data_IF_388377103886
#
_entry.id   IF_388377103886
#
_cell.length_a   1.000
_cell.length_b   1.000
_cell.length_c   1.000
_cell.angle_alpha   90.00
_cell.angle_beta   90.00
_cell.angle_gamma   90.00
#
_symmetry.space_group_name_H-M   'P 1'
#
loop_
_entity.id
_entity.type
_entity.pdbx_description
1 polymer ?
#
# COMPACT_ATOMS: atom_id res chain seq x y z
N UNK A 1 14.09 -29.43 -88.79
CA UNK A 1 13.18 -29.46 -87.89
C UNK A 1 13.54 -30.55 -86.37
N UNK A 2 14.38 -29.82 -85.41
CA UNK A 2 14.56 -30.99 -84.62
C UNK A 2 13.02 -30.89 -83.04
N UNK A 3 13.04 -31.95 -82.71
CA UNK A 3 11.45 -32.10 -82.60
C UNK A 3 11.34 -31.58 -81.37
N UNK A 4 10.31 -30.81 -80.76
CA UNK A 4 9.37 -30.55 -79.85
C UNK A 4 9.70 -30.58 -78.38
N UNK A 5 10.18 -28.95 -77.46
CA UNK A 5 10.21 -28.77 -76.22
C UNK A 5 9.15 -28.74 -75.37
N UNK A 6 8.74 -30.13 -75.74
CA UNK A 6 7.15 -30.32 -74.53
C UNK A 6 7.45 -31.18 -73.20
N UNK A 7 8.96 -31.65 -73.34
CA UNK A 7 9.10 -32.72 -71.70
C UNK A 7 9.92 -31.60 -71.16
N UNK A 8 10.76 -30.67 -71.53
CA UNK A 8 11.51 -29.50 -70.92
C UNK A 8 10.42 -28.61 -70.31
N UNK A 9 9.54 -28.20 -71.46
CA UNK A 9 8.45 -27.40 -70.32
C UNK A 9 7.74 -28.09 -69.29
N UNK A 10 7.32 -29.50 -69.34
CA UNK A 10 6.73 -29.92 -68.77
C UNK A 10 7.50 -29.96 -67.29
N UNK A 11 8.88 -29.95 -67.42
CA UNK A 11 9.45 -30.58 -66.42
C UNK A 11 9.80 -29.01 -65.78
N UNK A 12 10.18 -28.14 -66.28
CA UNK A 12 10.11 -26.53 -65.71
C UNK A 12 8.54 -26.40 -64.92
N UNK A 13 7.71 -26.42 -65.52
CA UNK A 13 6.50 -26.30 -64.74
C UNK A 13 6.08 -27.40 -63.37
N UNK A 14 6.26 -28.61 -63.77
CA UNK A 14 6.52 -29.50 -62.53
C UNK A 14 7.54 -28.91 -61.26
N UNK A 15 8.70 -28.50 -61.78
CA UNK A 15 9.49 -27.99 -61.28
C UNK A 15 9.25 -26.41 -60.16
N UNK A 16 8.63 -25.36 -61.08
CA UNK A 16 7.69 -24.59 -60.55
C UNK A 16 6.63 -24.70 -59.78
N UNK A 17 5.97 -26.00 -59.68
CA UNK A 17 4.50 -26.87 -58.73
C UNK A 17 5.18 -26.66 -57.90
N UNK A 18 6.59 -27.64 -57.33
CA UNK A 18 7.33 -28.34 -56.70
C UNK A 18 7.85 -26.87 -56.02
N UNK A 19 8.36 -26.21 -56.08
CA UNK A 19 8.49 -24.59 -55.73
C UNK A 19 7.85 -23.94 -54.81
N UNK A 20 6.40 -23.70 -56.01
CA UNK A 20 5.24 -23.22 -54.92
C UNK A 20 4.75 -23.68 -54.04
N UNK A 21 4.53 -25.29 -54.24
CA UNK A 21 4.07 -25.33 -52.91
C UNK A 21 5.23 -25.66 -52.02
N UNK A 22 6.26 -26.15 -51.82
CA UNK A 22 7.19 -25.84 -51.04
C UNK A 22 7.60 -24.25 -49.90
N UNK A 23 7.49 -23.61 -50.98
CA UNK A 23 7.24 -21.56 -51.01
C UNK A 23 5.88 -21.57 -49.81
N UNK A 24 4.61 -22.51 -50.09
CA UNK A 24 3.39 -22.14 -49.54
C UNK A 24 3.33 -23.28 -48.36
N UNK A 25 3.61 -24.28 -48.74
CA UNK A 25 4.25 -24.88 -46.85
C UNK A 25 5.52 -24.22 -45.56
N UNK A 26 6.20 -23.70 -46.30
CA UNK A 26 7.15 -23.00 -45.26
C UNK A 26 6.53 -21.87 -44.54
N UNK A 27 5.81 -20.87 -45.84
CA UNK A 27 4.64 -19.86 -45.27
C UNK A 27 4.13 -20.09 -44.34
N UNK A 28 3.94 -21.33 -44.36
CA UNK A 28 2.05 -21.71 -43.41
C UNK A 28 2.72 -22.01 -42.17
N UNK A 29 4.10 -22.97 -42.17
CA UNK A 29 5.20 -23.05 -41.06
C UNK A 29 5.25 -22.25 -40.33
N UNK A 30 5.70 -21.16 -40.86
CA UNK A 30 6.28 -20.33 -40.50
C UNK A 30 5.22 -19.08 -39.59
N UNK A 31 4.80 -19.00 -40.35
CA UNK A 31 3.27 -18.48 -39.62
C UNK A 31 2.88 -18.55 -38.40
N UNK A 32 2.78 -20.30 -38.67
CA UNK A 32 2.21 -21.45 -37.69
C UNK A 32 3.25 -21.18 -36.41
N UNK A 33 4.26 -21.09 -36.80
CA UNK A 33 5.31 -21.10 -35.30
C UNK A 33 5.94 -19.84 -34.86
N UNK A 34 4.72 -18.42 -35.31
CA UNK A 34 4.90 -17.29 -34.51
C UNK A 34 4.15 -17.35 -33.11
N UNK A 35 5.08 -17.45 -31.91
CA UNK A 35 4.77 -17.88 -30.54
C UNK A 35 3.03 -16.85 -30.08
N UNK A 36 2.44 -18.03 -29.40
CA UNK A 36 1.64 -16.99 -28.54
C UNK A 36 2.09 -15.63 -27.85
N UNK A 37 1.19 -14.56 -27.05
CA UNK A 37 1.47 -13.60 -25.90
C UNK A 37 2.19 -14.65 -24.57
N UNK A 38 3.12 -13.87 -24.02
CA UNK A 38 3.89 -14.19 -23.10
C UNK A 38 3.06 -13.27 -21.97
N UNK A 39 2.90 -13.47 -20.51
CA UNK A 39 2.33 -13.00 -19.51
C UNK A 39 3.97 -13.22 -18.56
N UNK A 40 3.95 -12.28 -17.43
CA UNK A 40 4.54 -11.83 -16.48
C UNK A 40 3.99 -11.02 -15.42
N UNK A 41 4.07 -11.56 -14.32
CA UNK A 41 3.29 -11.25 -12.80
C UNK A 41 3.50 -12.38 -11.72
N UNK A 42 3.37 -11.47 -10.85
CA UNK A 42 3.67 -12.41 -9.52
C UNK A 42 2.11 -11.98 -8.66
N UNK A 43 1.43 -13.03 -8.97
CA UNK A 43 0.01 -12.90 -8.12
C UNK A 43 0.18 -13.48 -6.66
N UNK A 44 -0.91 -12.37 -5.89
CA UNK A 44 -1.00 -12.70 -4.45
C UNK A 44 -0.79 -13.96 -4.13
N UNK A 45 -0.42 -14.77 -3.27
CA UNK A 45 -0.82 -16.55 -2.62
C UNK A 45 -2.34 -16.19 -2.24
N UNK A 46 -2.88 -15.42 -1.12
CA UNK A 46 -4.29 -14.96 -0.80
C UNK A 46 -4.86 -14.35 -1.83
N UNK A 47 -6.02 -14.22 -1.28
CA UNK A 47 -7.09 -13.44 -1.96
C UNK A 47 -8.27 -13.39 -0.89
N UNK A 48 -7.99 -11.79 -0.23
CA UNK A 48 -9.23 -11.52 1.02
C UNK A 48 -10.56 -10.85 -0.03
N UNK A 49 -10.98 -10.10 0.51
CA UNK A 49 -12.30 -9.68 0.23
C UNK A 49 -11.57 -8.09 -0.88
N UNK A 50 -10.85 -7.90 -0.77
CA UNK A 50 -10.28 -7.05 -2.12
C UNK A 50 -8.55 -7.30 -1.83
N UNK A 51 -8.25 -7.58 -3.73
CA UNK A 51 -6.72 -7.96 -3.99
C UNK A 51 -6.73 -6.76 -4.85
N UNK A 52 -5.85 -6.50 -5.32
CA UNK A 52 -4.82 -5.80 -6.50
C UNK A 52 -3.53 -6.59 -7.11
N UNK A 53 -3.53 -7.19 -8.43
CA UNK A 53 -2.76 -7.70 -8.78
C UNK A 53 -2.07 -6.94 -10.40
N UNK A 54 -1.35 -6.96 -10.90
CA UNK A 54 -0.86 -6.46 -12.11
C UNK A 54 -0.06 -7.31 -13.03
N UNK A 55 -0.76 -7.77 -14.27
CA UNK A 55 0.04 -8.52 -15.04
C UNK A 55 0.53 -7.65 -16.51
N UNK A 56 1.54 -7.96 -17.06
CA UNK A 56 1.85 -7.38 -18.04
C UNK A 56 2.26 -8.84 -19.41
N UNK A 57 1.38 -8.60 -20.28
CA UNK A 57 0.55 -8.94 -21.43
C UNK A 57 2.01 -8.51 -22.45
N UNK A 58 2.43 -9.11 -23.07
CA UNK A 58 3.31 -9.26 -24.34
C UNK A 58 3.26 -9.67 -25.70
N UNK A 59 2.57 -9.16 -26.72
CA UNK A 59 2.57 -9.75 -28.06
C UNK A 59 4.00 -10.47 -28.35
N UNK A 60 4.13 -11.37 -29.24
CA UNK A 60 5.56 -11.71 -29.36
C UNK A 60 5.56 -11.66 -30.87
N UNK A 61 4.35 -11.19 -31.65
CA UNK A 61 4.39 -10.44 -32.96
C UNK A 61 2.54 -10.01 -32.78
N UNK A 62 2.79 -8.77 -33.64
CA UNK A 62 1.39 -8.20 -34.54
C UNK A 62 1.39 -7.65 -32.71
N UNK A 63 -0.06 -6.88 -32.71
CA UNK A 63 -0.71 -6.42 -31.40
C UNK A 63 -1.55 -7.16 -30.73
N UNK A 64 -1.49 -6.95 -29.22
CA UNK A 64 -2.81 -7.81 -28.62
C UNK A 64 -3.78 -7.06 -29.09
N UNK A 65 -5.12 -8.00 -29.49
CA UNK A 65 -6.89 -8.53 -29.85
C UNK A 65 -7.09 -8.35 -28.48
N UNK A 66 -6.98 -9.26 -27.29
CA UNK A 66 -8.12 -8.99 -25.98
C UNK A 66 -6.55 -9.89 -25.28
N UNK A 67 -7.15 -9.06 -23.79
CA UNK A 67 -6.05 -9.15 -22.70
C UNK A 67 -7.55 -9.45 -21.84
N UNK A 68 -7.23 -10.30 -20.84
CA UNK A 68 -8.49 -9.92 -19.55
C UNK A 68 -7.82 -11.38 -18.48
N UNK A 69 -8.20 -10.67 -17.34
CA UNK A 69 -7.93 -11.46 -15.81
C UNK A 69 -9.42 -12.36 -15.60
N UNK A 70 -8.90 -13.48 -15.60
CA UNK A 70 -10.29 -14.43 -14.82
C UNK A 70 -9.83 -15.14 -12.93
N UNK A 71 -10.65 -15.29 -12.74
CA UNK A 71 -10.74 -16.02 -11.61
C UNK A 71 -11.47 -17.24 -11.88
N UNK A 72 -10.73 -18.61 -11.54
CA UNK A 72 -11.64 -19.83 -11.58
C UNK A 72 -11.89 -20.46 -10.52
N UNK A 73 -12.73 -21.06 -9.89
CA UNK A 73 -13.26 -21.63 -8.86
C UNK A 73 -14.27 -22.43 -8.92
N UNK A 74 -13.91 -23.81 -8.75
CA UNK A 74 -14.81 -25.09 -8.65
C UNK A 74 -15.57 -25.07 -9.97
N UNK A 75 -14.57 -24.63 -11.38
CA UNK A 75 -14.97 -24.93 -12.16
C UNK A 75 -16.05 -23.38 -12.93
N UNK A 76 -16.18 -22.64 -12.37
CA UNK A 76 -17.17 -21.05 -12.57
C UNK A 76 -15.73 -20.16 -13.33
N UNK A 77 -15.86 -19.61 -13.91
CA UNK A 77 -14.84 -18.53 -14.50
C UNK A 77 -15.06 -17.29 -14.53
N UNK A 78 -14.52 -16.72 -13.81
CA UNK A 78 -15.45 -14.99 -13.58
C UNK A 78 -14.38 -14.33 -13.94
N UNK A 79 -14.84 -13.08 -15.14
CA UNK A 79 -13.68 -12.15 -15.99
C UNK A 79 -13.76 -11.30 -14.45
N UNK A 80 -12.27 -10.61 -14.22
CA UNK A 80 -12.05 -9.40 -12.92
C UNK A 80 -11.97 -8.64 -13.57
N UNK A 81 -10.99 -8.83 -14.40
CA UNK A 81 -10.34 -7.20 -15.46
C UNK A 81 -9.91 -7.72 -17.15
N UNK A 82 -10.80 -6.58 -17.71
CA UNK A 82 -10.64 -6.24 -18.93
C UNK A 82 -10.54 -4.87 -19.46
N UNK A 83 -9.07 -4.45 -20.16
CA UNK A 83 -8.45 -3.37 -20.78
C UNK A 83 -9.73 -2.75 -21.56
N UNK A 84 -10.06 -1.77 -21.46
CA UNK A 84 -10.78 -1.24 -22.52
C UNK A 84 -9.71 -0.81 -23.48
N UNK A 85 -10.36 -0.25 -24.79
CA UNK A 85 -9.77 0.48 -25.90
C UNK A 85 -8.32 -0.87 -26.77
N UNK A 86 -8.25 -0.30 -27.36
CA UNK A 86 -7.02 -0.89 -28.44
C UNK A 86 -5.33 -0.92 -27.84
N UNK A 87 -5.20 -1.94 -27.30
CA UNK A 87 -4.53 -2.67 -26.83
C UNK A 87 -2.83 -2.66 -28.04
N UNK A 88 -1.71 -2.14 -27.09
CA UNK A 88 -0.73 -2.35 -28.59
C UNK A 88 0.51 -3.42 -28.34
N UNK A 89 0.96 -3.69 -28.34
CA UNK A 89 2.34 -4.93 -28.57
C UNK A 89 2.31 -5.44 -26.47
N UNK A 90 2.59 -4.47 -26.28
CA UNK A 90 2.37 -4.56 -24.76
C UNK A 90 1.47 -4.06 -24.14
N UNK A 91 0.50 -4.43 -23.11
CA UNK A 91 -0.22 -4.09 -22.12
C UNK A 91 -0.08 -4.68 -20.48
N UNK A 92 -0.17 -3.46 -19.37
CA UNK A 92 -0.22 -3.84 -18.33
C UNK A 92 -2.01 -3.70 -18.30
N UNK A 93 -2.39 -4.65 -17.27
CA UNK A 93 -3.53 -5.11 -16.96
C UNK A 93 -3.65 -5.12 -15.07
N UNK A 94 -3.94 -4.15 -14.92
CA UNK A 94 -4.51 -4.04 -13.28
C UNK A 94 -5.85 -4.87 -13.08
N UNK A 95 -5.73 -5.65 -12.26
CA UNK A 95 -6.95 -6.46 -11.96
C UNK A 95 -7.28 -6.26 -10.42
N UNK A 96 -8.15 -6.04 -10.30
CA UNK A 96 -9.00 -5.35 -9.28
C UNK A 96 -10.10 -6.74 -8.06
N UNK A 97 -9.55 -7.70 -7.42
CA UNK A 97 -10.64 -8.92 -7.44
C UNK A 97 -11.01 -8.81 -6.28
N UNK A 98 -12.83 -8.52 -6.30
CA UNK A 98 -13.31 -7.88 -4.66
C UNK A 98 -14.07 -9.24 -4.93
N UNK A 99 -14.06 -10.25 -3.84
CA UNK A 99 -14.59 -11.31 -4.26
C UNK A 99 -16.16 -11.56 -3.73
N UNK A 100 -16.50 -10.36 -3.12
CA UNK A 100 -18.23 -10.75 -3.22
C UNK A 100 -18.68 -10.19 -3.91
N UNK A 101 -17.92 -9.25 -4.67
CA UNK A 101 -19.00 -9.20 -6.36
C UNK A 101 -19.11 -10.19 -7.27
N UNK A 102 -17.54 -10.60 -7.51
CA UNK A 102 -17.15 -11.92 -8.09
C UNK A 102 -17.95 -13.15 -7.88
N UNK A 103 -18.55 -13.00 -6.98
CA UNK A 103 -19.53 -14.37 -6.24
C UNK A 103 -18.68 -15.76 -5.76
N UNK A 104 -17.22 -14.86 -5.65
CA UNK A 104 -16.29 -16.23 -5.18
C UNK A 104 -16.70 -17.03 -3.35
N UNK A 105 -16.17 -17.53 -3.14
CA UNK A 105 -16.33 -18.57 -2.12
C UNK A 105 -15.04 -18.80 -1.41
N UNK A 106 -14.95 -19.08 -0.67
CA UNK A 106 -13.42 -19.20 0.85
C UNK A 106 -13.35 -20.89 0.17
N UNK A 107 -12.45 -20.99 -0.28
CA UNK A 107 -11.19 -22.14 -0.73
C UNK A 107 -10.46 -21.74 -1.63
N UNK A 108 -9.97 -23.01 -2.59
CA UNK A 108 -8.79 -22.88 -3.70
C UNK A 108 -9.46 -22.43 -4.71
N UNK A 109 -8.69 -21.18 -5.46
CA UNK A 109 -8.94 -20.71 -7.06
C UNK A 109 -7.80 -20.53 -8.03
N UNK A 110 -8.04 -20.33 -9.01
CA UNK A 110 -6.65 -19.76 -9.68
C UNK A 110 -6.94 -18.18 -10.59
N UNK A 111 -6.09 -17.68 -10.32
CA UNK A 111 -5.97 -16.29 -11.43
C UNK A 111 -5.46 -17.07 -12.77
N UNK A 112 -6.26 -17.01 -14.00
CA UNK A 112 -5.98 -17.45 -15.19
C UNK A 112 -5.69 -15.60 -15.98
N UNK A 113 -4.44 -15.55 -16.98
CA UNK A 113 -4.80 -14.56 -17.43
C UNK A 113 -4.98 -15.37 -19.17
N UNK A 114 -5.84 -14.78 -20.04
CA UNK A 114 -6.22 -14.82 -21.59
C UNK A 114 -5.53 -13.63 -21.84
N UNK A 115 -4.92 -14.19 -23.03
CA UNK A 115 -4.84 -12.95 -24.39
C UNK A 115 -4.89 -13.69 -25.96
N UNK A 116 -5.01 -12.46 -26.59
CA UNK A 116 -4.90 -12.91 -27.94
C UNK A 116 -4.51 -11.86 -28.79
N UNK A 117 -3.29 -12.30 -30.06
CA UNK A 117 -2.85 -11.52 -30.78
C UNK A 117 -3.71 -11.27 -32.16
N UNK A 118 -3.45 -9.95 -32.79
CA UNK A 118 -4.28 -9.92 -34.19
C UNK A 118 -3.30 -10.60 -35.13
N UNK A 119 -2.32 -11.72 -34.55
CA UNK A 119 -1.91 -12.70 -35.96
C UNK A 119 -2.49 -13.59 -35.99
N UNK A 120 -2.62 -14.07 -37.76
CA UNK A 120 -3.32 -15.22 -37.89
C UNK A 120 -2.51 -16.15 -38.45
N UNK A 121 -3.06 -17.69 -37.78
CA UNK A 121 -2.13 -18.63 -37.82
C UNK A 121 -3.41 -19.60 -38.90
N UNK A 122 -2.46 -20.72 -39.82
CA UNK A 122 -3.10 -21.17 -40.58
C UNK A 122 -4.17 -22.66 -39.43
N UNK A 123 -3.79 -23.17 -38.86
CA UNK A 123 -4.13 -24.07 -37.56
C UNK A 123 -4.86 -23.12 -36.41
N UNK A 124 -6.19 -23.32 -36.13
CA UNK A 124 -6.52 -22.96 -34.89
C UNK A 124 -6.86 -23.22 -33.70
N UNK A 125 -5.28 -23.04 -32.92
CA UNK A 125 -4.97 -24.01 -31.01
C UNK A 125 -6.40 -23.47 -30.46
N UNK A 126 -7.28 -24.53 -29.85
CA UNK A 126 -8.28 -23.72 -28.66
C UNK A 126 -7.56 -22.52 -27.76
N UNK A 127 -8.26 -22.15 -27.81
CA UNK A 127 -8.62 -20.97 -26.64
C UNK A 127 -7.37 -21.51 -25.15
N UNK A 128 -6.06 -20.88 -24.95
CA UNK A 128 -6.06 -21.91 -23.38
C UNK A 128 -5.66 -20.59 -22.57
N UNK A 129 -5.65 -20.67 -21.24
CA UNK A 129 -5.19 -19.79 -20.23
C UNK A 129 -3.15 -19.14 -20.51
N UNK A 130 -2.75 -18.07 -21.07
CA UNK A 130 -1.30 -18.47 -21.19
C UNK A 130 -0.53 -18.34 -19.99
N UNK A 131 -1.18 -18.04 -18.49
CA UNK A 131 -0.35 -18.06 -17.34
C UNK A 131 -1.77 -18.73 -16.43
N UNK A 132 -1.60 -19.29 -15.43
CA UNK A 132 -2.65 -20.28 -14.41
C UNK A 132 -1.97 -20.24 -13.22
N UNK A 133 -2.58 -19.34 -12.03
CA UNK A 133 -1.72 -19.21 -10.86
C UNK A 133 -2.38 -19.73 -9.80
N UNK A 134 -2.50 -20.68 -9.14
CA UNK A 134 -3.03 -21.54 -7.97
C UNK A 134 -3.22 -20.24 -6.80
N UNK A 135 -4.27 -20.05 -6.11
CA UNK A 135 -4.17 -19.08 -5.23
C UNK A 135 -5.44 -19.42 -4.23
N UNK A 136 -5.59 -18.88 -2.94
CA UNK A 136 -6.54 -19.33 -1.91
C UNK A 136 -7.52 -18.22 -1.49
N UNK A 137 -8.43 -18.56 -1.72
CA UNK A 137 -9.65 -16.94 -1.32
C UNK A 137 -9.78 -17.48 -0.13
N UNK A 138 -9.21 -16.35 0.82
CA UNK A 138 -9.77 -16.15 2.43
C UNK A 138 -10.49 -14.88 2.89
N UNK A 139 -11.70 -15.12 2.93
CA UNK A 139 -12.89 -14.07 3.72
C UNK A 139 -12.42 -14.26 4.90
N UNK A 140 -12.12 -14.88 5.53
CA UNK A 140 -12.31 -14.99 7.05
C UNK A 140 -11.36 -13.76 7.86
N UNK A 141 -11.94 -13.00 8.66
CA UNK A 141 -10.62 -11.52 9.04
C UNK A 141 -10.60 -12.76 10.28
N UNK A 142 -9.27 -12.00 10.85
CA UNK A 142 -8.86 -12.68 11.60
C UNK A 142 -8.95 -12.26 12.90
N UNK A 143 -9.41 -13.57 13.97
CA UNK A 143 -10.05 -13.10 15.70
C UNK A 143 -9.41 -12.39 16.25
N UNK A 144 -10.17 -11.56 16.65
CA UNK A 144 -9.30 -9.87 17.58
C UNK A 144 -10.58 -10.17 18.99
N UNK A 145 -9.86 -10.34 19.93
CA UNK A 145 -10.14 -9.89 20.99
C UNK A 145 -9.10 -9.10 21.80
N UNK A 146 -10.08 -7.64 22.79
CA UNK A 146 -9.23 -7.13 23.49
C UNK A 146 -9.41 -7.79 25.05
N UNK A 147 -8.31 -7.95 25.45
CA UNK A 147 -8.03 -8.62 26.95
C UNK A 147 -7.88 -7.54 28.02
N UNK A 148 -7.16 -6.02 27.78
CA UNK A 148 -7.24 -5.77 29.04
C UNK A 148 -6.94 -4.40 27.91
N UNK A 149 -7.25 -3.34 29.18
CA UNK A 149 -7.00 -1.98 28.38
C UNK A 149 -6.89 -0.95 29.59
N UNK A 150 -6.35 0.29 29.22
CA UNK A 150 -6.57 1.51 30.13
C UNK A 150 -7.97 2.11 30.12
N UNK A 151 -8.33 1.99 31.47
CA UNK A 151 -9.92 2.46 31.84
C UNK A 151 -10.02 3.84 31.02
N UNK A 152 -8.78 4.61 31.62
CA UNK A 152 -9.70 5.89 31.74
C UNK A 152 -8.51 7.03 30.88
N UNK A 153 -8.51 7.16 30.15
CA UNK A 153 -7.60 8.32 29.04
C UNK A 153 -8.35 9.89 29.13
N UNK A 154 -7.14 10.53 29.02
CA UNK A 154 -7.24 11.72 28.54
C UNK A 154 -6.85 12.50 27.86
N UNK A 155 -7.14 13.48 26.66
CA UNK A 155 -6.56 14.41 25.45
C UNK A 155 -5.31 14.78 26.54
N UNK A 156 -4.09 14.31 25.37
CA UNK A 156 -2.49 14.33 25.39
C UNK A 156 -2.10 13.16 25.96
N UNK A 157 -3.01 12.23 26.89
CA UNK A 157 -2.28 11.49 27.37
C UNK A 157 -2.01 9.88 26.68
N UNK A 158 -1.42 8.69 26.98
CA UNK A 158 -1.01 8.01 26.57
C UNK A 158 -1.82 6.29 27.32
N UNK A 159 -2.61 5.33 26.24
CA UNK A 159 -3.04 4.16 27.10
C UNK A 159 -2.24 3.04 26.35
N UNK A 160 -2.25 2.11 26.87
CA UNK A 160 -1.91 0.99 27.15
C UNK A 160 -3.10 -0.14 26.86
N UNK A 161 -2.92 -1.27 25.26
CA UNK A 161 -3.99 -2.15 25.21
C UNK A 161 -3.25 -3.51 25.25
N UNK A 162 -3.84 -4.12 25.65
CA UNK A 162 -3.46 -5.91 25.71
C UNK A 162 -4.93 -6.86 24.47
N UNK A 163 -4.50 -7.26 23.55
CA UNK A 163 -5.20 -8.02 23.11
C UNK A 163 -4.61 -8.97 22.30
N UNK A 164 -5.75 -9.71 22.12
CA UNK A 164 -5.39 -11.00 21.30
C UNK A 164 -5.88 -10.76 19.54
N UNK A 165 -4.68 -11.23 18.43
CA UNK A 165 -5.00 -11.15 17.45
C UNK A 165 -4.39 -12.68 16.87
N UNK A 166 -5.16 -13.66 16.24
CA UNK A 166 -5.28 -14.96 15.81
C UNK A 166 -3.51 -14.60 14.70
N UNK A 167 -4.17 -15.23 13.38
CA UNK A 167 -3.72 -14.85 12.19
C UNK A 167 -2.98 -13.57 11.59
N UNK A 168 -3.41 -13.24 12.60
CA UNK A 168 -3.07 -11.24 11.84
C UNK A 168 -1.48 -11.42 11.46
N UNK A 169 -0.92 -10.61 10.69
CA UNK A 169 -0.05 -10.27 10.22
C UNK A 169 0.44 -9.02 10.48
N UNK A 170 -0.30 -8.22 10.18
CA UNK A 170 -0.13 -6.58 11.26
C UNK A 170 -1.37 -6.82 11.92
N UNK A 171 -0.54 -6.23 13.83
CA UNK A 171 -1.98 -5.35 14.37
C UNK A 171 -1.26 -4.61 15.18
N UNK A 172 -2.55 -3.75 15.30
CA UNK A 172 -2.17 -2.47 16.07
C UNK A 172 -3.13 -1.44 16.79
N UNK A 173 -3.28 -0.39 16.75
CA UNK A 173 -4.22 1.03 17.88
C UNK A 173 -4.44 1.81 16.78
N UNK A 174 -5.59 2.04 16.18
CA UNK A 174 -5.86 3.32 15.52
C UNK A 174 -6.48 4.55 16.38
N UNK A 175 -5.98 5.53 16.50
CA UNK A 175 -6.98 6.61 17.14
C UNK A 175 -7.29 7.54 16.07
N UNK A 176 -8.22 7.72 15.59
CA UNK A 176 -8.87 8.67 14.07
C UNK A 176 -7.51 8.35 13.22
N UNK A 177 -6.81 8.86 12.52
CA UNK A 177 -5.74 8.90 11.71
C UNK A 177 -4.54 7.82 11.57
N UNK A 178 -4.11 8.25 13.26
CA UNK A 178 -3.10 7.60 13.64
C UNK A 178 -2.99 6.43 14.44
N UNK A 179 -2.42 5.34 13.56
CA UNK A 179 -1.45 4.37 14.06
C UNK A 179 -0.47 3.99 14.67
N UNK A 180 -0.61 2.94 15.77
CA UNK A 180 -0.02 2.54 16.66
C UNK A 180 0.41 1.70 16.91
N UNK A 181 1.74 0.69 16.63
CA UNK A 181 2.31 -0.55 16.10
C UNK A 181 1.62 -1.31 17.73
N UNK A 182 1.62 -2.65 17.54
CA UNK A 182 1.41 -3.62 18.52
C UNK A 182 2.81 -4.70 18.95
N UNK A 183 3.11 -5.28 19.49
CA UNK A 183 4.49 -6.10 20.27
C UNK A 183 4.02 -7.38 20.93
N UNK A 184 4.29 -8.26 20.29
CA UNK A 184 4.17 -9.44 21.32
C UNK A 184 4.84 -9.70 22.07
N UNK A 185 3.24 -10.10 22.91
CA UNK A 185 3.58 -10.46 24.76
C UNK A 185 3.60 -11.77 24.91
N UNK A 186 4.59 -12.47 25.72
CA UNK A 186 4.34 -14.23 26.05
C UNK A 186 4.34 -14.86 25.22
N UNK A 187 4.45 -16.38 25.19
CA UNK A 187 4.94 -17.29 24.40
C UNK A 187 3.16 -18.45 24.24
N UNK A 188 2.44 -18.12 24.53
CA UNK A 188 0.82 -18.78 24.49
C UNK A 188 0.45 -19.05 23.11
N UNK A 189 -0.22 -19.74 23.01
CA UNK A 189 -0.54 -20.90 21.70
C UNK A 189 -1.27 -19.63 20.82
N UNK A 190 -2.25 -18.60 21.40
CA UNK A 190 -2.76 -17.43 20.67
C UNK A 190 -1.79 -16.25 21.05
N UNK A 191 -1.51 -15.85 19.77
CA UNK A 191 -0.49 -14.71 20.08
C UNK A 191 -0.85 -13.22 20.47
N UNK A 192 -0.76 -13.17 22.46
CA UNK A 192 -1.26 -11.87 22.52
C UNK A 192 -0.10 -10.55 22.13
N UNK A 193 -0.31 -9.60 22.26
CA UNK A 193 0.08 -8.17 21.73
C UNK A 193 -0.83 -7.20 22.59
N UNK A 194 0.89 -6.41 22.70
CA UNK A 194 0.65 -5.37 23.55
C UNK A 194 0.71 -3.97 22.68
N UNK A 195 -0.35 -2.85 23.00
CA UNK A 195 0.27 -1.70 22.46
C UNK A 195 0.31 -0.88 22.97
N UNK A 196 1.42 0.62 23.22
CA UNK A 196 0.92 1.78 23.40
C UNK A 196 0.07 2.44 22.46
N UNK A 197 -0.75 3.47 22.85
CA UNK A 197 -0.94 4.60 21.78
C UNK A 197 -1.08 5.71 22.46
N UNK A 198 -1.06 7.10 21.87
CA UNK A 198 -1.19 8.22 22.30
C UNK A 198 -2.49 8.93 21.90
N UNK A 199 -3.09 9.68 22.90
CA UNK A 199 -4.74 10.37 22.04
C UNK A 199 -3.75 11.47 22.10
N UNK A 200 -3.96 12.19 20.85
CA UNK A 200 -3.33 14.12 20.68
C UNK A 200 -4.32 14.85 22.19
N UNK A 201 -3.85 15.86 22.15
CA UNK A 201 -4.08 17.10 22.87
C UNK A 201 -5.48 17.91 21.98
N UNK A 202 -5.43 17.81 21.08
CA UNK A 202 -6.18 18.52 19.98
C UNK A 202 -7.35 17.23 19.34
N UNK A 203 -7.46 15.89 20.33
CA UNK A 203 -8.63 15.03 20.20
C UNK A 203 -10.00 15.33 20.05
N UNK A 204 -10.74 15.18 19.00
CA UNK A 204 -11.97 15.81 18.87
C UNK A 204 -13.24 14.48 19.86
N UNK A 205 -13.79 14.78 20.18
CA UNK A 205 -14.83 14.17 20.67
C UNK A 205 -15.44 12.99 19.65
N UNK A 206 -15.82 11.95 19.45
CA UNK A 206 -16.30 11.18 18.94
C UNK A 206 -15.82 10.10 18.12
N UNK A 207 -14.21 10.47 17.72
CA UNK A 207 -12.85 9.92 17.20
C UNK A 207 -12.37 8.87 17.49
N UNK A 208 -13.15 7.52 17.32
CA UNK A 208 -12.84 6.45 16.98
C UNK A 208 -11.45 5.82 17.60
N UNK A 209 -11.30 5.02 18.68
CA UNK A 209 -10.59 4.58 19.32
C UNK A 209 -10.59 2.85 19.00
N UNK A 210 -9.96 2.57 18.23
CA UNK A 210 -10.05 0.60 18.18
C UNK A 210 -8.39 -0.06 17.62
N UNK A 211 -8.70 -1.22 18.25
CA UNK A 211 -7.31 -2.23 17.71
C UNK A 211 -8.06 -3.02 16.35
N UNK A 212 -6.94 -2.86 15.67
CA UNK A 212 -7.28 -3.67 14.23
C UNK A 212 -5.83 -4.24 13.73
N UNK A 213 -6.24 -6.02 13.56
CA UNK A 213 -5.35 -6.66 12.67
C UNK A 213 -6.27 -6.92 11.40
N UNK A 214 -4.87 -7.03 10.59
CA UNK A 214 -5.14 -7.39 9.18
C UNK A 214 -4.21 -8.81 8.83
N UNK A 215 -4.60 -9.70 7.97
CA UNK A 215 -4.10 -10.99 7.56
C UNK A 215 -3.59 -10.56 6.34
N UNK A 216 -2.72 -11.99 5.68
CA UNK A 216 -2.11 -12.06 4.71
C UNK A 216 -2.81 -11.52 3.86
N UNK A 217 -4.24 -12.22 3.96
CA UNK A 217 -5.52 -11.73 2.81
C UNK A 217 -5.74 -10.50 2.26
N UNK A 218 -5.53 -9.09 3.55
CA UNK A 218 -5.93 -8.39 3.55
C UNK A 218 -7.20 -8.03 4.35
N UNK A 219 -7.65 -8.87 4.86
CA UNK A 219 -8.96 -8.89 5.59
C UNK A 219 -8.16 -8.38 7.12
N UNK A 220 -9.38 -7.00 7.23
CA UNK A 220 -9.72 -6.02 8.28
C UNK A 220 -10.31 -6.42 9.77
N UNK A 221 -9.92 -6.94 10.71
CA UNK A 221 -10.91 -6.73 11.79
C UNK A 221 -10.84 -5.62 12.60
N UNK A 222 -11.32 -5.04 13.52
CA UNK A 222 -11.54 -4.03 14.49
C UNK A 222 -12.69 -4.04 15.21
N UNK A 223 -11.62 -3.92 16.45
CA UNK A 223 -12.61 -3.76 18.02
C UNK A 223 -12.91 -2.27 18.62
N UNK A 224 -13.67 -1.96 19.38
CA UNK A 224 -13.28 -0.15 19.91
C UNK A 224 -12.64 -0.67 21.64
N UNK A 225 -11.67 0.06 21.89
CA UNK A 225 -10.88 -0.19 22.67
C UNK A 225 -11.87 0.65 24.14
N UNK A 226 -11.88 -0.55 25.53
CA UNK A 226 -13.06 0.05 26.25
C UNK A 226 -12.31 0.91 26.96
N UNK A 227 -12.25 1.82 26.57
CA UNK A 227 -11.72 3.70 27.50
C UNK A 227 -12.95 4.86 27.66
N UNK A 228 -12.72 5.22 28.87
CA UNK A 228 -13.44 5.99 29.20
C UNK A 228 -12.75 7.46 28.89
N UNK A 229 -13.23 8.42 28.38
CA UNK A 229 -12.63 9.89 28.13
C UNK A 229 -12.68 10.50 29.12
N UNK A 230 -11.36 10.77 29.69
CA UNK A 230 -11.59 12.00 30.68
C UNK A 230 -11.63 13.19 30.22
N UNK A 231 -12.24 14.61 30.19
CA UNK A 231 -12.09 15.85 30.09
C UNK A 231 -10.58 16.38 30.75
N UNK A 232 -9.47 17.27 29.67
CA UNK A 232 -8.63 17.79 30.58
C UNK A 232 -8.55 19.26 29.81
N UNK A 233 -8.36 20.07 30.26
CA UNK A 233 -8.09 21.67 29.99
C UNK A 233 -6.80 21.78 29.55
N UNK A 234 -6.24 22.33 28.84
CA UNK A 234 -4.79 22.75 28.53
C UNK A 234 -4.88 24.16 29.11
N UNK A 235 -3.56 24.43 29.49
CA UNK A 235 -2.98 25.79 30.14
C UNK A 235 -2.69 26.63 28.45
N UNK A 236 -3.40 28.24 29.11
CA UNK A 236 -3.02 29.08 27.64
C UNK A 236 -2.15 30.08 27.98
N UNK A 237 -1.37 30.49 27.96
CA UNK A 237 0.33 31.60 27.92
C UNK A 237 0.12 32.50 26.88
N UNK A 238 0.62 33.23 27.61
CA UNK A 238 0.54 34.39 26.75
C UNK A 238 2.44 34.81 26.98
N UNK A 239 3.06 34.75 26.11
CA UNK A 239 4.63 35.14 25.68
C UNK A 239 4.74 36.52 24.96
N UNK A 240 5.38 37.66 25.68
CA UNK A 240 5.32 38.72 25.09
C UNK A 240 7.40 38.79 24.96
N UNK A 241 7.41 38.83 23.51
CA UNK A 241 8.22 38.42 22.44
C UNK A 241 9.27 40.11 22.42
N UNK A 242 10.63 39.92 23.39
CA UNK A 242 11.42 41.08 23.31
C UNK A 242 12.51 41.13 22.02
N UNK A 243 13.03 42.17 21.55
CA UNK A 243 13.68 42.21 20.14
C UNK A 243 15.21 41.72 20.97
N UNK A 244 15.36 41.71 22.22
CA UNK A 244 16.78 41.31 22.83
C UNK A 244 16.69 39.17 22.42
N UNK A 245 15.52 39.05 22.62
CA UNK A 245 15.26 37.71 22.48
C UNK A 245 15.24 37.08 20.85
N UNK A 246 14.93 38.29 19.94
CA UNK A 246 14.65 37.98 18.69
C UNK A 246 16.23 38.02 17.92
N UNK A 247 16.90 39.31 18.65
CA UNK A 247 18.77 38.97 18.49
C UNK A 247 19.45 38.22 18.65
N UNK A 248 18.60 37.24 19.66
CA UNK A 248 19.67 36.18 20.42
C UNK A 248 19.73 35.16 19.82
N UNK A 249 17.98 34.26 19.43
CA UNK A 249 18.06 33.15 19.20
C UNK A 249 17.73 32.87 17.69
N UNK A 250 17.23 34.23 16.72
CA UNK A 250 16.82 34.13 15.58
C UNK A 250 17.90 33.36 14.44
N UNK A 251 19.95 34.12 14.89
CA UNK A 251 21.02 33.80 14.63
C UNK A 251 21.02 32.27 14.32
N UNK A 252 20.70 31.98 16.28
CA UNK A 252 21.01 30.03 16.22
C UNK A 252 20.50 29.47 15.56
N UNK A 253 19.01 29.74 15.46
CA UNK A 253 18.28 28.59 15.33
C UNK A 253 17.56 28.72 13.78
N UNK A 254 18.21 29.94 12.96
CA UNK A 254 18.15 30.15 11.13
C UNK A 254 19.19 30.96 11.13
N UNK A 255 20.72 30.32 11.14
CA UNK A 255 22.14 30.97 10.66
C UNK A 255 21.98 31.19 8.81
N UNK A 256 21.10 30.16 8.04
CA UNK A 256 21.34 30.83 6.65
C UNK A 256 20.03 32.02 6.60
N UNK A 257 19.53 32.51 7.22
CA UNK A 257 18.69 33.87 6.82
C UNK A 257 19.42 34.68 6.43
N UNK A 258 18.39 35.17 4.92
CA UNK A 258 19.40 36.56 4.61
C UNK A 258 19.76 38.04 5.62
N UNK A 259 20.30 38.64 5.48
CA UNK A 259 20.70 39.88 6.47
C UNK A 259 19.33 40.88 6.53
N UNK A 260 18.93 41.22 5.25
CA UNK A 260 18.03 42.10 4.64
C UNK A 260 16.42 41.18 5.55
N UNK A 261 16.27 40.19 5.99
CA UNK A 261 15.08 39.91 6.07
C UNK A 261 14.87 40.04 7.45
N UNK A 262 13.48 40.63 8.03
CA UNK A 262 13.52 41.20 9.84
C UNK A 262 13.00 39.99 10.59
N UNK A 263 13.68 40.12 11.71
CA UNK A 263 13.75 39.19 12.65
C UNK A 263 12.57 38.19 13.16
N UNK A 264 11.50 39.49 13.34
CA UNK A 264 9.94 39.02 13.72
C UNK A 264 9.59 37.93 12.03
N UNK A 265 10.17 37.62 10.97
CA UNK A 265 9.31 37.33 9.72
C UNK A 265 10.61 35.89 10.47
N UNK A 266 11.59 35.96 10.03
CA UNK A 266 12.28 35.05 10.47
C UNK A 266 11.40 33.96 11.73
N UNK A 267 11.59 34.69 12.68
CA UNK A 267 11.18 33.78 13.87
C UNK A 267 9.56 32.96 13.77
N UNK A 268 8.59 33.91 12.73
CA UNK A 268 7.96 33.02 12.49
C UNK A 268 7.88 31.71 11.62
N UNK A 269 8.93 32.07 10.89
CA UNK A 269 9.49 30.52 9.78
C UNK A 269 9.74 29.21 10.51
N UNK A 270 10.95 29.76 11.87
CA UNK A 270 11.04 28.99 12.99
C UNK A 270 9.93 28.43 13.35
N UNK A 271 8.97 29.58 13.83
CA UNK A 271 8.06 28.64 15.04
C UNK A 271 6.78 27.73 14.14
N UNK A 272 6.52 27.95 12.74
CA UNK A 272 5.62 27.28 11.76
C UNK A 272 6.61 26.28 11.00
N UNK A 273 7.95 26.56 10.37
CA UNK A 273 7.64 25.86 9.52
C UNK A 273 8.60 24.95 10.04
N UNK A 274 10.16 25.18 11.05
CA UNK A 274 11.09 24.50 11.52
C UNK A 274 10.35 23.82 12.60
N UNK A 275 9.17 23.93 12.94
CA UNK A 275 8.70 23.51 14.05
C UNK A 275 8.10 22.33 13.43
N UNK A 276 7.13 22.26 12.22
CA UNK A 276 6.08 21.13 11.23
C UNK A 276 7.45 20.34 10.91
N UNK A 277 8.66 20.56 9.92
CA UNK A 277 9.74 19.59 9.70
C UNK A 277 10.35 19.12 10.88
N UNK A 278 10.79 19.58 12.13
CA UNK A 278 10.82 18.23 13.79
C UNK A 278 10.11 17.60 13.78
N UNK A 279 8.32 18.12 13.59
CA UNK A 279 7.09 17.44 14.31
C UNK A 279 7.63 15.67 13.22
N UNK A 280 7.20 16.41 12.36
CA UNK A 280 7.45 14.92 11.10
C UNK A 280 8.65 14.48 11.28
N UNK A 281 9.80 14.82 11.66
CA UNK A 281 11.09 14.31 11.70
C UNK A 281 11.26 13.53 13.02
N UNK A 282 10.50 13.72 14.06
CA UNK A 282 9.99 13.03 15.37
C UNK A 282 9.34 11.99 14.85
N UNK A 283 7.40 11.84 14.29
CA UNK A 283 7.04 10.76 13.61
C UNK A 283 8.18 9.78 13.42
N UNK A 284 8.39 9.99 12.14
CA UNK A 284 9.95 9.39 11.37
C UNK A 284 10.77 8.67 12.26
N UNK A 285 11.32 9.56 13.48
CA UNK A 285 12.30 8.59 13.87
C UNK A 285 11.33 7.48 15.08
N UNK A 286 10.89 8.42 15.56
CA UNK A 286 9.53 7.39 16.34
C UNK A 286 8.94 6.03 15.72
N UNK A 287 8.69 5.88 14.40
CA UNK A 287 8.49 4.85 14.02
C UNK A 287 8.95 3.56 13.49
N UNK A 288 11.04 4.34 13.63
CA UNK A 288 11.32 3.08 13.90
C UNK A 288 11.69 2.92 15.44
N UNK A 289 11.47 1.25 15.86
CA UNK A 289 11.27 0.75 17.53
C UNK A 289 11.60 -0.11 17.43
N UNK A 290 12.66 -0.47 18.44
CA UNK A 290 12.56 -2.30 19.01
C UNK A 290 11.36 -2.86 19.12
N UNK A 291 11.26 -4.46 18.73
CA UNK A 291 10.32 -5.19 19.26
C UNK A 291 10.28 -5.41 21.05
N UNK A 292 11.59 -4.71 21.42
CA UNK A 292 11.86 -5.41 23.05
C UNK A 292 12.13 -3.78 23.82
N UNK A 293 11.28 -4.06 25.04
CA UNK A 293 11.53 -2.82 25.94
C UNK A 293 12.79 -2.28 25.84
N UNK A 294 13.42 -1.22 25.59
CA UNK A 294 15.19 -0.50 25.40
C UNK A 294 15.25 -0.23 26.76
N UNK A 295 13.82 -0.07 27.88
CA UNK A 295 14.35 0.74 29.55
C UNK A 295 14.30 -0.59 30.54
N UNK A 296 14.81 -0.30 31.45
CA UNK A 296 13.78 -0.90 33.11
C UNK A 296 13.68 0.18 33.96
N UNK A 297 12.45 -0.83 34.77
CA UNK A 297 11.96 0.13 35.85
C UNK A 297 11.22 1.09 35.21
N UNK A 298 10.92 2.12 36.37
CA UNK A 298 9.71 3.29 36.33
C UNK A 298 10.84 4.05 35.43
N UNK A 299 10.54 5.60 34.77
CA UNK A 299 10.85 6.51 34.45
C UNK A 299 10.79 7.47 35.85
N UNK A 300 11.80 8.14 36.05
CA UNK A 300 12.28 9.22 37.13
C UNK A 300 12.28 10.69 36.22
N UNK A 301 12.24 11.46 36.90
CA UNK A 301 12.21 12.68 36.44
C UNK A 301 14.09 12.86 36.80
N UNK A 302 14.55 13.67 35.87
CA UNK A 302 16.07 13.89 36.03
C UNK A 302 16.44 14.43 37.23
N UNK A 303 17.15 14.36 38.13
CA UNK A 303 17.63 14.84 39.41
C UNK A 303 17.70 16.61 39.20
N UNK A 304 17.38 17.20 40.19
CA UNK A 304 17.77 18.95 40.02
C UNK A 304 16.83 19.41 38.56
N UNK A 305 15.63 19.31 38.21
CA UNK A 305 15.05 19.64 37.20
C UNK A 305 13.81 20.40 37.79
N UNK A 306 13.05 21.79 37.21
CA UNK A 306 12.07 22.09 37.65
C UNK A 306 11.74 22.20 36.17
N UNK A 307 10.03 21.85 35.93
CA UNK A 307 9.20 22.57 35.13
C UNK A 307 8.80 23.92 35.03
N UNK A 308 8.90 24.26 33.82
CA UNK A 308 8.63 25.76 33.64
C UNK A 308 7.61 26.00 32.73
N UNK A 309 7.11 24.84 31.60
CA UNK A 309 6.04 24.70 30.96
C UNK A 309 5.25 23.45 31.14
N UNK A 310 3.95 23.23 31.23
CA UNK A 310 3.33 22.13 30.87
C UNK A 310 2.97 22.00 29.45
N UNK A 311 2.62 19.84 29.68
CA UNK A 311 2.01 19.40 28.11
C UNK A 311 1.26 20.48 27.58
N UNK A 312 1.06 20.31 26.42
CA UNK A 312 -0.19 21.16 25.47
C UNK A 312 -0.20 22.65 25.64
N UNK A 313 0.53 23.50 26.43
CA UNK A 313 -0.07 24.74 26.92
C UNK A 313 0.04 25.12 25.36
N UNK A 314 -1.03 25.84 25.01
CA UNK A 314 -1.51 27.00 24.12
C UNK A 314 -0.71 28.29 24.56
N UNK A 315 0.38 28.60 23.47
CA UNK A 315 1.14 29.84 23.72
C UNK A 315 0.44 30.99 23.03
N UNK A 316 -0.19 31.96 22.83
CA UNK A 316 -0.07 32.78 22.17
C UNK A 316 1.26 33.99 22.20
N UNK A 317 1.86 34.06 21.21
CA UNK A 317 3.06 35.13 21.03
C UNK A 317 2.41 36.49 20.79
N UNK A 318 3.43 37.48 21.60
CA UNK A 318 3.18 39.10 20.68
C UNK A 318 3.98 39.71 21.21
N UNK A 319 4.02 40.39 19.98
CA UNK A 319 4.94 41.12 19.86
C UNK A 319 4.51 42.89 19.65
N UNK A 320 5.36 43.50 20.33
CA UNK A 320 5.24 45.10 20.32
C UNK A 320 3.37 45.40 20.57
N UNK A 321 2.89 44.84 21.32
CA UNK A 321 1.48 44.70 22.17
C UNK A 321 0.47 44.17 20.59
N UNK A 322 0.90 43.50 19.65
CA UNK A 322 0.35 42.55 18.59
C UNK A 322 0.53 41.38 18.64
N UNK A 323 -0.49 40.32 18.71
CA UNK A 323 -0.73 38.83 18.35
C UNK A 323 -0.03 39.06 16.90
N UNK A 324 1.17 37.99 17.05
CA UNK A 324 1.95 37.30 15.70
C UNK A 324 1.84 35.98 16.40
N UNK A 325 1.53 34.78 16.56
CA UNK A 325 1.59 33.40 16.55
C UNK A 325 0.76 32.57 17.51
N UNK A 326 0.31 31.55 17.25
CA UNK A 326 -0.50 31.03 18.41
C UNK A 326 -0.26 29.47 18.32
#
# INVERSE_FOLDING_TARGET
MPPRSGTRVWIVVFLALVLLVAGAVSFLGWRQSIPAPRVTGTPPRLIGHKATATFVVEAAGGRLARAEVRVLQGGKSVVVARPEGALGRRAEVPATIEAAAAGLKEGGAAIEVWARDDVWRPLRLEDRALASYPVTIDLTPPRLDVVSATSYIAPGGAGLVVFRAGDAVRAGVRVGELAFPSFPVGTGEVPMRLAFFALPYDYAAGTPIAVTAEDEAGNVASRGVPSELLPRKFRHDRIEIKDAFLEAKVPELLPQRPPSQPLIEAFLVINRDLRRQAEEQKRRIGATTADKPMWAGTFEQPRNTKVFSNFAEVRTYVYQGREIDT
#
